data_IF_230185579912
#
_entry.id   IF_230185579912
#
_cell.length_a   1.000
_cell.length_b   1.000
_cell.length_c   1.000
_cell.angle_alpha   90.00
_cell.angle_beta   90.00
_cell.angle_gamma   90.00
#
_symmetry.space_group_name_H-M   'P 1'
#
loop_
_entity.id
_entity.type
_entity.pdbx_description
1 polymer ?
#
# COMPACT_ATOMS: atom_id res chain seq x y z
N UNK A 1 2.49 -1.51 -16.02
CA UNK A 1 2.15 -2.16 -14.42
C UNK A 1 0.76 -1.99 -14.63
N UNK A 2 0.32 -3.10 -13.95
CA UNK A 2 -1.28 -3.02 -13.53
C UNK A 2 -1.30 -2.40 -12.16
N UNK A 3 -2.63 -1.65 -12.26
CA UNK A 3 -3.30 -1.14 -10.96
C UNK A 3 -4.44 -1.93 -10.55
N UNK A 4 -4.62 -2.86 -9.52
CA UNK A 4 -5.51 -3.31 -9.08
C UNK A 4 -6.49 -2.63 -8.58
N UNK A 5 -7.59 -2.44 -8.78
CA UNK A 5 -8.51 -1.44 -7.01
C UNK A 5 -9.67 -2.11 -7.14
N UNK A 6 -10.84 -1.97 -6.27
CA UNK A 6 -12.27 -2.05 -6.41
C UNK A 6 -13.46 -1.83 -6.85
N UNK A 7 -14.55 -2.11 -7.29
CA UNK A 7 -15.18 -1.16 -8.00
C UNK A 7 -16.02 0.09 -7.25
N UNK A 8 -15.21 0.69 -6.60
CA UNK A 8 -15.56 1.85 -5.63
C UNK A 8 -15.67 3.20 -6.93
N UNK A 9 -16.94 3.96 -6.64
CA UNK A 9 -17.23 4.73 -7.60
C UNK A 9 -15.73 5.24 -7.97
N UNK A 10 -14.81 6.02 -6.99
CA UNK A 10 -14.30 6.88 -7.33
C UNK A 10 -12.51 6.26 -8.18
N UNK A 11 -12.76 4.71 -8.67
CA UNK A 11 -11.88 3.84 -9.36
C UNK A 11 -12.41 3.51 -10.42
N UNK A 12 -13.64 3.88 -10.59
CA UNK A 12 -14.28 3.30 -11.88
C UNK A 12 -14.69 4.71 -12.20
N UNK A 13 -14.44 5.61 -11.74
CA UNK A 13 -14.93 7.08 -12.57
C UNK A 13 -13.86 7.11 -13.85
N UNK A 14 -14.20 7.48 -15.18
CA UNK A 14 -13.84 7.80 -16.18
C UNK A 14 -12.27 8.35 -15.92
N UNK A 15 -12.44 9.57 -15.29
CA UNK A 15 -11.06 10.78 -15.80
C UNK A 15 -10.46 9.69 -14.53
N UNK A 16 -10.25 9.28 -13.68
CA UNK A 16 -9.42 8.37 -12.56
C UNK A 16 -8.74 7.29 -13.76
N UNK A 17 -9.67 6.83 -14.60
CA UNK A 17 -9.13 5.41 -15.63
C UNK A 17 -8.23 6.36 -16.53
N UNK A 18 -8.58 7.50 -16.78
CA UNK A 18 -7.64 8.04 -17.92
C UNK A 18 -6.45 8.55 -17.73
N UNK A 19 -6.35 9.02 -16.32
CA UNK A 19 -5.28 9.61 -15.79
C UNK A 19 -4.55 8.36 -15.61
N UNK A 20 -5.08 7.68 -15.17
CA UNK A 20 -4.11 6.16 -14.99
C UNK A 20 -2.85 5.71 -16.18
N UNK A 21 -4.23 5.31 -17.49
CA UNK A 21 -3.38 5.51 -18.73
C UNK A 21 -2.19 5.86 -18.71
N UNK A 22 -2.53 7.32 -18.69
CA UNK A 22 -1.59 8.49 -19.30
C UNK A 22 -0.27 8.22 -18.87
N UNK A 23 -0.43 8.14 -17.54
CA UNK A 23 1.22 8.11 -16.36
C UNK A 23 0.81 6.46 -16.82
N UNK A 24 0.54 5.72 -17.57
CA UNK A 24 1.37 3.83 -18.12
C UNK A 24 1.06 3.04 -17.05
N UNK A 25 0.04 3.12 -16.00
CA UNK A 25 -1.01 2.32 -15.41
C UNK A 25 -1.87 1.57 -16.01
N UNK A 26 -1.98 0.48 -16.23
CA UNK A 26 -2.98 -0.12 -16.56
C UNK A 26 -4.21 -0.42 -15.86
N UNK A 27 -5.18 0.01 -15.55
CA UNK A 27 -6.60 0.10 -14.31
C UNK A 27 -7.11 -1.45 -14.73
N UNK A 28 -7.18 -2.10 -13.39
CA UNK A 28 -7.77 -3.35 -13.33
C UNK A 28 -8.91 -3.39 -12.11
N UNK A 29 -10.11 -3.84 -12.36
CA UNK A 29 -11.25 -3.90 -11.00
C UNK A 29 -11.20 -5.22 -11.15
N UNK A 30 -11.58 -5.56 -9.47
CA UNK A 30 -11.89 -6.73 -8.69
C UNK A 30 -12.84 -7.43 -8.97
N UNK A 31 -13.18 -8.77 -9.54
CA UNK A 31 -14.36 -9.19 -10.42
C UNK A 31 -15.48 -9.12 -8.80
N UNK A 32 -16.99 -9.14 -9.29
CA UNK A 32 -17.51 -8.49 -8.50
C UNK A 32 -17.93 -9.59 -7.78
N UNK A 33 -18.02 -9.21 -6.13
CA UNK A 33 -18.28 -10.58 -5.13
C UNK A 33 -16.70 -11.28 -4.93
N UNK A 34 -15.58 -10.62 -5.51
CA UNK A 34 -14.43 -11.13 -5.37
C UNK A 34 -13.78 -10.26 -3.73
N UNK A 35 -13.82 -10.21 -2.71
CA UNK A 35 -13.35 -9.31 -1.54
C UNK A 35 -11.67 -10.05 -1.27
N UNK A 36 -11.83 -10.91 -1.36
CA UNK A 36 -10.26 -12.00 -1.92
C UNK A 36 -9.42 -11.14 -2.62
N UNK A 37 -9.79 -10.54 -3.79
CA UNK A 37 -8.61 -9.97 -4.25
C UNK A 37 -8.47 -8.34 -3.84
N UNK A 38 -8.87 -7.66 -3.08
CA UNK A 38 -8.09 -6.84 -2.59
C UNK A 38 -7.60 -7.31 -1.25
N UNK A 39 -7.50 -8.45 -0.68
CA UNK A 39 -6.94 -8.92 0.93
C UNK A 39 -5.31 -8.56 1.26
N UNK A 40 -4.45 -8.25 0.06
CA UNK A 40 -3.59 -7.94 0.08
C UNK A 40 -3.16 -6.73 0.41
N UNK A 41 -3.75 -5.17 -0.07
CA UNK A 41 -4.40 -4.04 0.40
C UNK A 41 -5.18 -3.96 1.67
N UNK A 42 -5.44 -4.79 1.88
CA UNK A 42 -6.47 -4.74 3.04
C UNK A 42 -5.58 -5.01 4.57
N UNK A 43 -4.69 -6.06 4.36
CA UNK A 43 -3.79 -6.69 5.23
C UNK A 43 -3.11 -5.41 5.54
N UNK A 44 -2.62 -4.52 4.59
CA UNK A 44 -1.59 -3.97 4.58
C UNK A 44 -2.26 -2.78 5.43
N UNK A 45 -3.34 -1.97 4.87
CA UNK A 45 -3.96 -0.86 5.55
C UNK A 45 -4.08 -1.00 7.03
N UNK A 46 -4.83 -2.56 7.34
CA UNK A 46 -4.75 -2.79 8.67
C UNK A 46 -3.83 -2.92 9.92
N UNK A 47 -2.75 -3.51 8.85
CA UNK A 47 -1.41 -3.65 9.74
C UNK A 47 -0.59 -2.07 9.81
N UNK A 48 -0.93 -1.25 8.41
CA UNK A 48 -0.56 0.42 9.21
C UNK A 48 -1.87 1.07 10.07
N UNK A 49 -2.69 0.77 10.24
CA UNK A 49 -3.34 1.41 10.83
C UNK A 49 -3.28 0.86 12.69
N UNK A 50 -3.23 -0.54 12.67
CA UNK A 50 -2.87 -1.30 13.99
C UNK A 50 -1.66 -0.60 15.12
N UNK A 51 -0.54 -1.39 14.18
CA UNK A 51 0.67 -0.54 14.87
C UNK A 51 1.05 0.44 14.19
N UNK A 52 0.78 1.01 13.88
CA UNK A 52 1.57 2.88 13.93
C UNK A 52 0.74 3.67 14.19
N UNK A 53 -0.90 3.94 13.37
CA UNK A 53 -1.72 4.66 13.87
C UNK A 53 -2.45 4.81 14.62
N UNK A 54 -2.59 3.48 15.50
CA UNK A 54 -3.45 3.51 16.74
C UNK A 54 -2.39 4.23 17.93
N UNK A 55 -0.91 4.22 17.54
CA UNK A 55 0.00 4.63 18.74
C UNK A 55 0.96 5.94 18.25
N UNK A 56 0.68 6.31 17.15
CA UNK A 56 1.79 7.87 17.15
C UNK A 56 0.69 8.89 17.31
N UNK A 57 1.27 10.24 18.00
CA UNK A 57 0.28 11.42 18.30
C UNK A 57 0.32 12.01 17.20
N UNK A 58 -1.03 12.27 17.46
CA UNK A 58 -1.62 13.18 16.42
C UNK A 58 -2.17 14.55 16.83
N UNK A 59 -1.80 15.48 17.16
CA UNK A 59 -2.40 16.73 17.80
C UNK A 59 -2.57 17.72 17.04
N UNK A 60 -1.95 17.53 16.05
CA UNK A 60 -2.98 18.27 14.16
C UNK A 60 -2.35 17.75 12.93
N UNK A 61 -3.07 18.35 12.13
CA UNK A 61 -2.43 17.70 10.60
C UNK A 61 -1.16 17.31 10.28
N UNK A 62 -0.23 18.97 10.29
CA UNK A 62 0.83 18.86 9.97
C UNK A 62 1.56 17.90 10.95
N UNK A 63 1.43 17.74 12.19
CA UNK A 63 2.12 16.22 12.85
C UNK A 63 1.93 15.24 12.71
N UNK A 64 0.53 15.09 12.21
CA UNK A 64 -0.53 13.58 11.93
C UNK A 64 0.54 13.19 10.44
N UNK A 65 0.46 13.52 9.44
CA UNK A 65 0.86 13.71 7.78
C UNK A 65 2.66 13.47 8.26
N UNK A 66 3.38 13.99 8.95
CA UNK A 66 4.51 13.55 9.32
C UNK A 66 5.00 12.37 9.77
N UNK A 67 3.89 11.98 11.48
CA UNK A 67 4.32 10.63 11.67
C UNK A 67 3.68 9.73 10.81
N UNK A 68 2.93 10.07 9.94
CA UNK A 68 2.22 9.09 8.71
C UNK A 68 3.16 8.43 8.04
N UNK A 69 4.25 9.68 7.35
CA UNK A 69 5.10 9.27 6.52
C UNK A 69 6.21 8.58 7.57
N UNK A 70 6.70 9.37 8.37
CA UNK A 70 7.55 7.81 9.81
C UNK A 70 7.28 6.62 10.08
N UNK A 71 6.11 6.17 9.69
CA UNK A 71 5.28 4.98 10.03
C UNK A 71 5.52 4.21 8.67
N UNK A 72 5.06 4.86 7.23
CA UNK A 72 5.62 4.45 6.13
C UNK A 72 6.95 3.96 6.03
N UNK A 73 7.96 4.68 6.43
CA UNK A 73 9.34 4.25 6.54
C UNK A 73 9.92 3.39 7.23
N UNK A 74 9.20 3.23 8.16
CA UNK A 74 9.51 2.18 9.27
C UNK A 74 8.87 0.70 8.81
N UNK A 75 7.92 1.10 8.57
CA UNK A 75 7.07 -0.36 7.78
C UNK A 75 8.40 -1.19 6.38
N UNK A 76 8.72 -0.22 5.83
CA UNK A 76 9.46 -0.20 4.59
C UNK A 76 10.88 -0.56 4.84
N UNK A 77 11.46 -0.35 5.84
CA UNK A 77 12.83 -0.36 5.62
C UNK A 77 13.16 -0.82 7.19
N UNK A 78 12.47 -1.40 7.86
CA UNK A 78 12.91 -2.03 9.46
C UNK A 78 11.33 -2.98 9.96
N UNK A 79 10.49 -2.96 9.44
CA UNK A 79 9.72 -4.00 9.93
C UNK A 79 10.06 -5.12 9.77
N UNK A 80 10.09 -6.43 10.52
CA UNK A 80 10.32 -7.66 9.91
C UNK A 80 9.17 -8.50 9.55
N UNK A 81 9.19 -9.18 8.53
CA UNK A 81 7.98 -9.43 7.91
C UNK A 81 8.05 -11.23 7.94
N UNK A 82 7.76 -12.08 8.50
CA UNK A 82 7.68 -13.84 8.52
C UNK A 82 7.84 -14.10 7.44
N UNK A 83 6.79 -13.81 6.41
CA UNK A 83 6.65 -13.80 4.77
C UNK A 83 7.72 -14.35 4.13
N UNK A 84 8.53 -12.57 4.32
CA UNK A 84 9.67 -11.93 3.69
C UNK A 84 10.94 -12.54 4.42
N UNK A 85 11.20 -13.63 5.48
CA UNK A 85 12.15 -14.36 6.06
C UNK A 85 12.78 -13.36 7.20
N UNK A 86 11.31 -12.62 7.62
CA UNK A 86 11.83 -11.69 8.68
C UNK A 86 12.78 -10.39 8.24
N UNK A 87 12.55 -10.31 6.71
CA UNK A 87 13.12 -9.23 5.77
C UNK A 87 12.32 -7.99 6.40
N UNK A 88 12.58 -6.42 6.19
CA UNK A 88 11.75 -5.58 5.59
C UNK A 88 11.43 -5.44 4.08
N UNK A 89 10.51 -5.07 3.80
CA UNK A 89 9.77 -4.80 2.45
C UNK A 89 11.49 -4.35 1.54
N UNK A 90 11.71 -2.91 1.56
CA UNK A 90 12.86 -2.52 1.08
C UNK A 90 13.95 -3.20 0.96
N UNK A 91 14.50 -4.19 2.17
CA UNK A 91 15.67 -5.44 1.93
C UNK A 91 15.27 -6.26 1.04
N UNK A 92 14.12 -6.90 0.99
CA UNK A 92 13.93 -7.89 0.70
C UNK A 92 14.18 -7.94 -0.82
N UNK A 93 13.28 -6.74 -1.89
CA UNK A 93 13.33 -6.04 -2.75
C UNK A 93 15.01 -5.60 -3.10
N UNK A 94 15.68 -5.01 -2.38
CA UNK A 94 17.09 -4.94 -3.05
C UNK A 94 17.88 -5.97 -3.53
N UNK A 95 17.45 -7.59 -2.39
CA UNK A 95 17.92 -8.61 -2.26
C UNK A 95 17.64 -9.61 -3.71
N UNK A 96 16.68 -9.21 -4.10
CA UNK A 96 15.58 -9.79 -4.95
C UNK A 96 16.14 -9.23 -6.38
N UNK A 97 16.21 -7.95 -6.70
CA UNK A 97 17.21 -7.06 -7.44
C UNK A 97 18.33 -7.60 -7.68
N UNK A 98 19.24 -7.75 -6.64
CA UNK A 98 20.88 -8.18 -6.63
C UNK A 98 21.15 -9.49 -7.59
N UNK A 99 19.86 -10.66 -7.19
CA UNK A 99 19.97 -11.84 -7.62
C UNK A 99 19.88 -12.25 -8.96
N UNK A 100 19.49 -11.09 -9.85
CA UNK A 100 19.23 -11.19 -11.53
C UNK A 100 20.66 -10.59 -12.08
#
# INVERSE_FOLDING_TARGET
MQWLSDNGSAYIAEQTRLFARQIGLQPVTTPVCSPQSNGMAESYVKTIKRDYVAHIPKPDRETALRNLAIAFAHHNEQHPHSTLKYRSPREFRRLAAASV
#
